data_IF_528315324171
#
_entry.id   IF_528315324171
#
_cell.length_a   1.000
_cell.length_b   1.000
_cell.length_c   1.000
_cell.angle_alpha   90.00
_cell.angle_beta   90.00
_cell.angle_gamma   90.00
#
_symmetry.space_group_name_H-M   'P 1'
#
loop_
_entity.id
_entity.type
_entity.pdbx_description
1 polymer ?
#
# COMPACT_ATOMS: atom_id res chain seq x y z
N UNK A 1 6.25 -0.11 0.98
CA UNK A 1 5.70 1.45 1.27
C UNK A 1 6.78 2.12 1.81
N UNK A 2 7.36 3.16 1.72
CA UNK A 2 8.52 4.08 2.38
C UNK A 2 7.35 5.34 3.39
N UNK A 3 8.27 4.57 4.81
CA UNK A 3 7.27 5.44 5.69
C UNK A 3 7.46 6.86 5.54
N UNK A 4 6.49 7.60 6.15
CA UNK A 4 5.93 9.21 5.82
C UNK A 4 7.73 9.87 6.50
N UNK A 5 7.87 9.33 7.48
CA UNK A 5 8.66 9.73 8.45
C UNK A 5 10.46 10.18 8.10
N UNK A 6 10.29 8.95 6.76
CA UNK A 6 11.94 9.40 6.22
C UNK A 6 11.68 10.42 5.37
N UNK A 7 10.69 11.56 4.66
CA UNK A 7 10.55 12.20 4.30
C UNK A 7 11.29 13.33 5.33
N UNK A 8 11.00 13.16 6.88
CA UNK A 8 11.23 14.48 7.91
C UNK A 8 13.20 15.23 7.66
N UNK A 9 13.76 14.61 7.30
CA UNK A 9 15.42 14.01 7.05
C UNK A 9 15.79 15.67 5.97
N UNK A 10 15.18 15.25 5.34
CA UNK A 10 15.19 16.08 3.75
C UNK A 10 13.63 17.92 3.90
N UNK A 11 12.82 17.28 4.59
CA UNK A 11 11.83 18.19 4.33
C UNK A 11 11.15 18.59 5.61
N UNK A 12 11.76 19.21 6.63
CA UNK A 12 11.58 20.43 7.92
C UNK A 12 10.14 20.66 8.26
N UNK A 13 9.11 20.57 7.11
CA UNK A 13 7.89 20.53 7.55
C UNK A 13 6.94 19.61 7.81
N UNK A 14 7.28 18.32 7.21
CA UNK A 14 7.00 17.03 7.85
C UNK A 14 7.15 16.72 9.21
N UNK A 15 7.00 17.29 10.17
CA UNK A 15 7.70 17.47 11.59
C UNK A 15 7.04 16.57 12.08
N UNK A 16 7.64 16.12 13.72
CA UNK A 16 6.70 14.97 14.36
C UNK A 16 5.22 15.43 14.80
N UNK A 17 4.84 16.86 14.56
CA UNK A 17 3.59 17.08 14.67
C UNK A 17 2.75 16.68 13.66
N UNK A 18 3.38 17.27 12.08
CA UNK A 18 2.37 16.80 11.07
C UNK A 18 2.66 14.94 11.23
N UNK A 19 3.35 14.44 11.44
CA UNK A 19 3.85 13.40 11.11
C UNK A 19 2.33 12.32 12.22
N UNK A 20 2.23 13.15 13.47
CA UNK A 20 0.87 12.88 14.51
C UNK A 20 0.09 13.20 14.21
N UNK A 21 -0.56 14.12 13.22
CA UNK A 21 -1.33 14.05 12.81
C UNK A 21 -1.94 13.21 11.45
N UNK A 22 -0.99 12.97 10.47
CA UNK A 22 -1.16 12.14 10.09
C UNK A 22 -1.44 10.53 10.21
N UNK A 23 -0.75 9.96 11.53
CA UNK A 23 -0.88 8.77 12.06
C UNK A 23 -2.35 9.04 12.65
N UNK A 24 -2.84 9.91 13.29
CA UNK A 24 -3.97 9.97 13.48
C UNK A 24 -5.29 9.75 12.79
N UNK A 25 -5.10 10.00 11.61
CA UNK A 25 -6.27 9.57 10.05
C UNK A 25 -5.33 8.28 9.66
N UNK A 26 -4.11 7.69 9.91
CA UNK A 26 -4.67 6.40 9.57
C UNK A 26 -3.06 6.67 8.17
N UNK A 27 -2.34 7.48 8.49
CA UNK A 27 -1.31 7.58 7.68
C UNK A 27 -0.11 7.40 7.80
N UNK A 28 0.75 6.26 7.12
CA UNK A 28 2.11 5.88 7.66
C UNK A 28 3.45 6.46 6.90
N UNK A 29 3.86 5.49 5.85
CA UNK A 29 3.28 5.45 4.68
C UNK A 29 2.93 6.86 3.50
N UNK A 30 3.51 6.45 2.49
CA UNK A 30 3.24 7.65 1.63
C UNK A 30 2.19 7.19 0.57
N UNK A 31 2.53 5.81 0.57
CA UNK A 31 0.77 5.16 -0.34
C UNK A 31 -0.74 5.45 0.62
N UNK A 32 -0.15 5.23 1.47
CA UNK A 32 -1.72 5.41 2.81
C UNK A 32 -1.88 6.85 2.80
N UNK A 33 -0.91 7.63 2.48
CA UNK A 33 -1.43 9.73 2.12
C UNK A 33 -1.97 9.44 0.50
N UNK A 34 -1.90 8.65 -0.93
CA UNK A 34 -2.24 8.95 -2.04
C UNK A 34 -3.35 8.51 -2.04
N UNK A 35 -3.93 7.40 -1.19
CA UNK A 35 -5.33 6.61 -0.89
C UNK A 35 -6.69 7.31 -0.47
N UNK A 36 -6.09 8.70 0.36
CA UNK A 36 -6.69 9.55 1.22
C UNK A 36 -7.57 10.55 0.89
N UNK A 37 -8.62 10.79 1.16
CA UNK A 37 -9.33 12.11 0.78
C UNK A 37 -8.54 13.08 1.16
N UNK A 38 -8.16 13.82 0.46
CA UNK A 38 -7.35 15.20 0.03
C UNK A 38 -8.06 16.23 1.15
N UNK A 39 -9.33 16.08 0.43
CA UNK A 39 -10.12 17.52 0.87
C UNK A 39 -10.32 16.80 2.17
N UNK A 40 -10.89 15.58 3.21
CA UNK A 40 -11.24 15.70 4.19
C UNK A 40 -10.28 15.48 5.45
N UNK A 41 -8.88 15.51 4.99
CA UNK A 41 -7.61 15.71 5.68
C UNK A 41 -7.41 16.59 5.50
N UNK A 42 -7.27 18.02 4.63
CA UNK A 42 -7.48 19.69 4.59
C UNK A 42 -8.54 19.92 5.87
N UNK A 43 -9.62 19.36 5.51
CA UNK A 43 -11.06 20.00 6.46
C UNK A 43 -10.42 19.69 8.08
N UNK A 44 -10.01 18.61 8.30
CA UNK A 44 -8.80 18.01 9.80
C UNK A 44 -8.21 18.95 10.18
N UNK A 45 -7.11 19.12 8.86
CA UNK A 45 -6.10 20.25 9.47
C UNK A 45 -6.55 21.87 9.66
N UNK A 46 -7.72 22.28 9.08
CA UNK A 46 -8.41 23.76 9.61
C UNK A 46 -8.55 23.72 10.67
N UNK A 47 -9.38 22.56 11.48
CA UNK A 47 -9.56 22.69 12.94
C UNK A 47 -8.42 22.69 14.06
N UNK A 48 -6.83 22.12 13.80
CA UNK A 48 -6.23 22.32 14.30
C UNK A 48 -5.62 23.95 14.77
N UNK A 49 -4.80 23.68 16.06
CA UNK A 49 -4.05 25.35 15.95
C UNK A 49 -3.09 25.53 15.21
N UNK A 50 -2.54 24.60 14.69
CA UNK A 50 -1.00 24.59 13.75
C UNK A 50 -1.51 24.19 12.21
N UNK A 51 -2.77 24.74 11.99
CA UNK A 51 -3.41 24.69 10.87
C UNK A 51 -2.91 24.66 9.28
N UNK A 52 -2.19 26.40 9.47
CA UNK A 52 -1.51 26.32 8.33
C UNK A 52 0.01 25.97 8.04
N UNK A 53 0.49 25.30 9.01
CA UNK A 53 1.77 24.30 9.08
C UNK A 53 0.95 22.71 8.66
N UNK A 54 0.17 22.49 8.70
CA UNK A 54 -0.53 21.09 8.88
C UNK A 54 -0.62 21.18 7.18
N UNK A 55 -1.48 22.12 6.62
CA UNK A 55 -1.74 22.67 5.22
C UNK A 55 -0.60 22.44 4.53
N UNK A 56 0.93 23.16 4.68
CA UNK A 56 1.77 23.79 4.22
C UNK A 56 2.36 21.90 4.28
N UNK A 57 2.23 21.27 5.25
CA UNK A 57 2.84 19.46 5.12
C UNK A 57 1.92 18.67 4.07
N UNK A 58 0.53 18.85 3.88
CA UNK A 58 0.21 18.51 3.18
C UNK A 58 0.23 18.93 1.32
N UNK A 59 0.61 20.01 1.18
CA UNK A 59 1.13 20.44 0.18
C UNK A 59 2.70 20.44 -0.43
N UNK A 60 3.27 19.88 1.16
CA UNK A 60 4.53 19.59 0.45
C UNK A 60 4.64 18.14 0.16
N UNK A 61 4.02 17.04 0.95
CA UNK A 61 3.64 15.59 0.09
C UNK A 61 3.38 15.42 -0.88
N UNK A 62 2.13 16.63 -1.50
CA UNK A 62 1.42 16.36 -2.47
C UNK A 62 3.14 16.64 -3.82
N UNK A 63 3.48 17.80 -3.48
CA UNK A 63 4.78 18.17 -4.20
C UNK A 63 5.87 17.45 -4.33
N UNK A 64 5.99 16.55 -3.26
CA UNK A 64 6.95 15.31 -3.29
C UNK A 64 6.32 14.23 -4.61
N UNK A 65 5.13 14.11 -4.07
CA UNK A 65 4.44 13.05 -4.97
C UNK A 65 4.22 13.02 -6.42
N UNK A 66 4.23 14.39 -6.56
CA UNK A 66 4.19 14.90 -8.26
C UNK A 66 5.41 14.67 -8.81
N UNK A 67 6.62 15.53 -8.08
CA UNK A 67 8.23 15.63 -8.27
C UNK A 67 8.69 14.31 -8.81
N UNK A 68 8.29 12.83 -8.24
CA UNK A 68 8.64 11.55 -7.96
C UNK A 68 7.27 10.61 -8.58
N UNK A 69 6.26 10.69 -9.28
CA UNK A 69 5.42 10.00 -9.80
C UNK A 69 6.33 9.88 -11.21
N UNK A 70 5.71 8.24 -11.69
CA UNK A 70 6.36 7.60 -13.12
C UNK A 70 5.06 8.57 -13.82
N UNK A 71 5.58 8.63 -15.39
CA UNK A 71 4.38 8.89 -16.10
C UNK A 71 3.65 7.55 -16.27
N UNK A 72 2.39 8.12 -16.77
CA UNK A 72 1.10 6.97 -17.53
C UNK A 72 2.09 5.78 -17.79
N UNK A 73 1.48 4.64 -17.49
CA UNK A 73 2.41 3.51 -17.55
C UNK A 73 1.65 3.18 -19.01
N UNK A 74 2.17 2.52 -19.85
CA UNK A 74 1.71 2.02 -20.92
C UNK A 74 1.38 0.53 -21.02
N UNK A 75 0.67 -0.48 -21.91
CA UNK A 75 -0.10 -1.65 -21.80
C UNK A 75 1.54 -2.77 -21.64
N UNK A 76 2.27 -2.25 -22.17
CA UNK A 76 3.61 -3.38 -22.39
C UNK A 76 3.88 -3.08 -20.90
N UNK A 77 4.21 -2.02 -20.08
CA UNK A 77 4.75 -1.32 -19.49
C UNK A 77 4.15 -2.16 -18.02
N UNK A 78 2.96 -2.08 -17.82
CA UNK A 78 1.84 -2.62 -16.86
C UNK A 78 2.41 -4.34 -17.01
N UNK A 79 1.97 -4.79 -18.41
CA UNK A 79 2.66 -6.62 -18.38
C UNK A 79 3.70 -6.79 -17.84
N UNK A 80 4.80 -6.14 -17.70
CA UNK A 80 6.49 -6.26 -18.05
C UNK A 80 6.48 -6.46 -15.61
N UNK A 81 5.67 -5.38 -15.36
CA UNK A 81 5.45 -5.06 -14.16
C UNK A 81 4.82 -6.27 -13.70
N UNK A 82 4.02 -6.35 -13.86
CA UNK A 82 2.59 -7.99 -13.40
C UNK A 82 3.53 -9.39 -14.24
N UNK A 83 4.52 -9.01 -15.13
CA UNK A 83 5.51 -10.49 -15.46
C UNK A 83 6.54 -10.91 -13.93
N UNK A 84 7.00 -9.73 -13.96
CA UNK A 84 8.27 -9.53 -13.09
C UNK A 84 8.85 -9.16 -12.14
N UNK A 85 7.77 -8.19 -11.37
CA UNK A 85 7.92 -7.51 -10.01
C UNK A 85 6.85 -7.73 -9.10
N UNK A 86 5.86 -8.83 -9.39
CA UNK A 86 4.62 -8.91 -8.38
C UNK A 86 5.23 -10.61 -7.78
N UNK A 87 5.81 -10.67 -6.51
CA UNK A 87 5.75 -11.92 -6.08
C UNK A 87 4.17 -13.36 -6.28
N UNK A 88 4.67 -14.31 -6.44
CA UNK A 88 4.02 -15.08 -6.78
C UNK A 88 3.82 -16.23 -5.45
N UNK A 89 3.17 -17.01 -4.57
CA UNK A 89 3.54 -17.62 -3.44
C UNK A 89 2.64 -19.15 -3.81
N UNK A 90 3.27 -20.03 -3.97
CA UNK A 90 2.36 -21.24 -3.81
C UNK A 90 1.59 -21.49 -3.04
N UNK A 91 0.64 -22.10 -3.08
CA UNK A 91 -0.21 -23.12 -2.03
C UNK A 91 -0.18 -24.26 -1.70
N UNK A 92 1.37 -24.40 -1.39
CA UNK A 92 1.29 -25.84 -1.35
C UNK A 92 0.85 -27.25 -2.06
N UNK A 93 0.41 -26.95 -3.11
CA UNK A 93 -0.48 -27.60 -3.81
C UNK A 93 -0.24 -27.49 -5.34
N UNK A 94 0.36 -28.26 -6.31
CA UNK A 94 0.60 -28.22 -7.83
C UNK A 94 -0.60 -28.01 -8.13
N UNK A 95 -1.47 -28.98 -8.24
CA UNK A 95 -2.67 -28.59 -8.90
C UNK A 95 -3.28 -27.11 -8.65
N UNK A 96 -3.60 -26.84 -7.47
CA UNK A 96 -4.14 -25.56 -7.67
C UNK A 96 -3.07 -24.42 -7.73
N UNK A 97 -1.91 -24.50 -7.78
CA UNK A 97 -0.51 -23.55 -8.73
C UNK A 97 -0.92 -23.53 -9.93
N UNK A 98 -1.23 -24.45 -10.04
CA UNK A 98 -1.33 -25.04 -11.95
C UNK A 98 -2.72 -24.13 -12.27
N UNK A 99 -3.56 -24.41 -11.62
CA UNK A 99 -4.77 -23.54 -11.81
C UNK A 99 -4.94 -21.78 -12.02
N UNK A 100 -4.21 -21.88 -10.82
CA UNK A 100 -3.57 -19.80 -10.78
C UNK A 100 -2.54 -19.64 -11.73
N UNK A 101 -1.84 -19.94 -12.21
CA UNK A 101 -0.69 -19.89 -12.67
C UNK A 101 0.28 -19.39 -12.45
N UNK A 102 0.73 -20.56 -11.48
CA UNK A 102 2.08 -20.12 -10.64
C UNK A 102 1.61 -20.39 -8.60
N UNK A 103 0.65 -19.66 -8.47
CA UNK A 103 0.20 -19.85 -6.80
C UNK A 103 -0.89 -18.09 -6.87
N UNK A 104 -0.94 -17.69 -5.94
CA UNK A 104 -1.47 -16.69 -5.46
C UNK A 104 -0.42 -15.30 -6.17
N UNK A 105 -1.29 -14.75 -6.28
CA UNK A 105 -0.33 -13.05 -6.97
C UNK A 105 -0.50 -12.08 -6.14
N UNK A 106 0.55 -11.20 -5.42
CA UNK A 106 0.68 -10.22 -4.92
C UNK A 106 -0.26 -8.97 -5.59
N UNK A 107 -0.25 -8.35 -5.09
CA UNK A 107 -1.36 -7.10 -5.23
C UNK A 107 -3.45 -7.44 -5.48
N UNK A 108 -3.18 -8.62 -5.69
CA UNK A 108 -4.43 -9.58 -5.84
C UNK A 108 -4.89 -10.16 -4.86
N UNK A 109 -6.77 -9.70 -4.81
CA UNK A 109 -7.46 -10.33 -4.10
C UNK A 109 -7.79 -11.78 -4.03
N UNK A 110 -7.55 -12.63 -3.65
CA UNK A 110 -7.88 -13.80 -4.40
C UNK A 110 -8.34 -14.86 -2.72
N UNK A 111 -10.37 -15.09 -3.11
CA UNK A 111 -11.19 -15.62 -2.18
C UNK A 111 -11.36 -17.25 -2.44
N UNK A 112 -10.88 -17.64 -1.64
CA UNK A 112 -11.47 -18.94 -1.18
C UNK A 112 -12.58 -19.54 -0.70
N UNK A 113 -13.75 -19.73 -1.73
CA UNK A 113 -15.26 -20.55 -1.56
C UNK A 113 -15.54 -22.06 -1.61
N UNK A 114 -16.14 -22.68 -0.18
CA UNK A 114 -16.52 -23.91 -0.05
C UNK A 114 -17.51 -24.21 0.47
N UNK A 115 -17.92 -25.47 0.80
CA UNK A 115 -18.57 -26.14 2.12
C UNK A 115 -17.76 -26.14 3.16
N UNK A 116 -18.36 -26.47 4.16
CA UNK A 116 -17.70 -26.46 5.80
C UNK A 116 -17.02 -27.65 5.65
N UNK A 117 -15.69 -28.11 6.04
CA UNK A 117 -14.77 -29.00 6.20
C UNK A 117 -13.88 -29.58 4.63
N UNK A 118 -14.03 -28.61 3.94
CA UNK A 118 -13.72 -28.56 2.68
C UNK A 118 -12.03 -28.64 2.27
N UNK A 119 -11.61 -27.94 3.90
CA UNK A 119 -10.21 -27.69 3.73
C UNK A 119 -9.47 -26.32 3.53
N UNK A 120 -10.74 -25.49 3.23
CA UNK A 120 -10.27 -24.11 3.21
C UNK A 120 -9.29 -23.56 4.24
N UNK A 121 -9.31 -23.69 5.44
CA UNK A 121 -8.33 -23.47 6.85
C UNK A 121 -6.97 -24.01 6.47
N UNK A 122 -7.17 -25.03 5.97
CA UNK A 122 -5.69 -26.02 6.09
C UNK A 122 -4.91 -25.58 4.59
N UNK A 123 -5.92 -24.71 3.76
CA UNK A 123 -5.36 -24.31 2.26
C UNK A 123 -4.33 -23.22 2.76
N UNK A 124 -5.31 -22.19 3.53
CA UNK A 124 -4.53 -20.71 4.12
C UNK A 124 -3.34 -21.15 4.92
N UNK A 125 -3.26 -22.39 5.46
CA UNK A 125 -1.68 -22.54 6.80
C UNK A 125 -0.98 -23.07 5.84
N UNK A 126 -1.23 -23.49 4.64
CA UNK A 126 -0.15 -24.19 4.07
C UNK A 126 0.37 -22.89 2.79
N UNK A 127 -0.56 -21.99 2.45
CA UNK A 127 0.04 -20.95 1.58
C UNK A 127 0.71 -20.00 2.82
N UNK A 128 0.69 -19.91 4.68
CA UNK A 128 1.16 -19.07 5.75
C UNK A 128 2.81 -20.03 5.65
N UNK A 129 3.00 -20.99 5.38
CA UNK A 129 3.96 -21.69 5.75
C UNK A 129 5.13 -21.31 4.25
N UNK A 130 4.55 -21.65 3.00
CA UNK A 130 5.27 -21.57 2.02
C UNK A 130 5.66 -20.00 1.61
N UNK A 131 4.84 -18.75 2.08
CA UNK A 131 5.35 -17.32 2.88
C UNK A 131 6.52 -17.13 3.57
N UNK A 132 7.28 -18.04 4.36
CA UNK A 132 7.98 -18.27 5.36
C UNK A 132 9.30 -19.44 4.26
N UNK A 133 9.24 -19.33 3.10
CA UNK A 133 10.10 -20.21 2.79
C UNK A 133 11.18 -19.59 2.25
#
# INVERSE_FOLDING_TARGET
MAPLKALEAEYRILDPNFQAFCASHGIFSVEDFLIHDLYELAAFAEHQPTSEKLKQGITQVLSIIDTQHQPWLNGMELLDDALHNKHVLSTGCEGIDLLLGGGLREGQLTELVGPSSCGLPTCCLKCCNEAHG
#
